data_IF_851532737096
#
_entry.id   IF_851532737096
#
_cell.length_a   1.000
_cell.length_b   1.000
_cell.length_c   1.000
_cell.angle_alpha   90.00
_cell.angle_beta   90.00
_cell.angle_gamma   90.00
#
_symmetry.space_group_name_H-M   'P 1'
#
loop_
_entity.id
_entity.type
_entity.pdbx_description
1 polymer ?
#
# COMPACT_ATOMS: atom_id res chain seq x y z
N UNK A 1 15.25 8.59 3.68
CA UNK A 1 13.75 9.08 3.64
C UNK A 1 12.70 8.47 4.10
N UNK A 2 11.16 9.41 3.98
CA UNK A 2 10.25 9.08 4.87
C UNK A 2 9.89 7.31 4.53
N UNK A 3 10.13 7.24 3.60
CA UNK A 3 9.53 5.76 2.88
C UNK A 3 10.30 4.84 3.74
N UNK A 4 11.68 4.93 3.42
CA UNK A 4 12.65 3.85 4.56
C UNK A 4 12.23 4.04 6.45
N UNK A 5 12.11 4.88 6.70
CA UNK A 5 11.33 4.87 7.69
C UNK A 5 10.10 4.20 8.16
N UNK A 6 9.13 4.15 7.63
CA UNK A 6 7.81 4.00 7.22
C UNK A 6 8.12 1.99 6.84
N UNK A 7 8.96 1.58 6.37
CA UNK A 7 9.12 -0.15 5.65
C UNK A 7 9.99 -0.34 7.03
N UNK A 8 11.23 0.09 7.72
CA UNK A 8 11.12 -0.17 8.91
C UNK A 8 10.51 -0.71 10.19
N UNK A 9 9.10 0.29 10.29
CA UNK A 9 8.23 0.11 11.27
C UNK A 9 7.05 -0.52 10.85
N UNK A 10 6.99 -0.88 9.58
CA UNK A 10 6.18 -2.09 9.27
C UNK A 10 6.85 -3.39 8.89
N UNK A 11 8.25 -3.42 8.88
CA UNK A 11 9.43 -4.47 9.18
C UNK A 11 8.87 -5.39 10.83
N UNK A 12 9.20 -3.81 11.61
CA UNK A 12 9.00 -4.83 12.89
C UNK A 12 7.83 -4.65 12.96
N UNK A 13 6.66 -4.13 12.81
CA UNK A 13 5.09 -4.82 13.22
C UNK A 13 4.88 -5.37 13.02
N UNK A 14 5.47 -6.02 11.33
CA UNK A 14 5.25 -7.89 10.96
C UNK A 14 5.92 -8.94 11.23
N UNK A 15 6.95 -8.46 11.43
CA UNK A 15 7.71 -9.52 12.37
C UNK A 15 7.72 -10.92 12.74
N UNK A 16 6.39 -11.12 13.30
CA UNK A 16 6.13 -12.29 13.16
C UNK A 16 5.24 -13.21 12.86
N UNK A 17 4.99 -12.07 11.55
CA UNK A 17 4.26 -12.86 10.63
C UNK A 17 4.94 -13.94 9.53
N UNK A 18 4.25 -14.98 8.77
CA UNK A 18 4.53 -15.61 7.84
C UNK A 18 4.86 -14.75 6.65
N UNK A 19 5.97 -15.21 6.07
CA UNK A 19 6.79 -14.69 4.94
C UNK A 19 5.82 -14.00 3.89
N UNK A 20 4.36 -14.97 3.88
CA UNK A 20 3.81 -14.68 2.42
C UNK A 20 2.62 -13.54 3.63
N UNK A 21 2.42 -13.00 4.32
CA UNK A 21 1.79 -12.26 5.39
C UNK A 21 2.53 -10.81 5.30
N UNK A 22 3.80 -10.70 5.68
CA UNK A 22 4.29 -9.33 5.31
C UNK A 22 4.28 -8.41 4.20
N UNK A 23 3.59 -7.44 4.00
CA UNK A 23 4.27 -6.30 3.47
C UNK A 23 6.08 -6.37 2.30
N UNK A 24 5.89 -6.36 1.26
CA UNK A 24 7.00 -6.53 0.97
C UNK A 24 7.20 -5.24 0.22
N UNK A 25 6.03 -4.59 0.19
CA UNK A 25 6.79 -2.27 -0.67
C UNK A 25 6.06 -2.11 -0.47
N UNK A 26 5.46 -0.71 -0.20
CA UNK A 26 4.68 0.38 -0.16
C UNK A 26 4.73 1.24 -0.72
N UNK A 27 3.46 2.04 -1.06
CA UNK A 27 4.16 3.57 -1.74
C UNK A 27 3.48 4.70 -0.79
N UNK A 28 3.33 6.02 -1.07
CA UNK A 28 3.20 6.87 -0.08
C UNK A 28 2.66 7.21 -1.21
N UNK A 29 0.49 7.51 -1.25
CA UNK A 29 0.14 8.46 -1.77
C UNK A 29 0.55 10.19 -1.38
N UNK A 30 -0.01 11.01 -2.29
CA UNK A 30 0.21 12.29 -2.30
C UNK A 30 -1.27 13.04 -1.22
N UNK A 31 -2.42 12.07 -1.34
CA UNK A 31 -3.67 12.36 -0.97
C UNK A 31 -3.96 11.21 0.15
N UNK A 32 -4.97 11.43 1.18
CA UNK A 32 -5.49 10.69 2.17
C UNK A 32 -6.94 10.17 1.07
N UNK A 33 -7.07 8.77 1.61
CA UNK A 33 -8.34 8.44 1.12
C UNK A 33 -8.96 8.83 2.04
N UNK A 34 -10.97 9.23 1.26
CA UNK A 34 -11.84 9.81 1.73
C UNK A 34 -12.93 9.72 1.35
N UNK A 35 -14.15 10.07 2.12
CA UNK A 35 -15.66 9.23 1.69
C UNK A 35 -15.76 10.28 0.75
N UNK A 36 -15.56 11.72 0.78
CA UNK A 36 -15.75 12.38 -0.29
C UNK A 36 -15.82 11.59 -1.70
N UNK A 37 -14.81 11.92 -1.71
CA UNK A 37 -13.86 10.92 -3.22
C UNK A 37 -14.40 9.82 -3.50
N UNK A 38 -15.38 8.87 -2.20
CA UNK A 38 -16.03 7.57 -2.79
C UNK A 38 -14.82 6.57 -2.36
N UNK A 39 -13.73 6.87 -1.86
CA UNK A 39 -12.80 6.06 -1.96
C UNK A 39 -13.18 4.90 -0.13
N UNK A 40 -13.45 5.29 0.66
CA UNK A 40 -14.12 5.09 2.13
C UNK A 40 -15.78 5.22 1.76
N UNK A 41 -16.22 4.00 2.79
CA UNK A 41 -17.42 3.82 3.44
C UNK A 41 -17.97 5.04 4.24
N UNK A 42 -19.28 5.27 4.60
CA UNK A 42 -19.23 6.41 5.36
C UNK A 42 -18.72 5.70 7.02
N UNK A 43 -18.31 4.43 7.16
CA UNK A 43 -17.30 3.89 8.24
C UNK A 43 -16.06 3.35 8.18
N UNK A 44 -15.56 4.37 7.49
CA UNK A 44 -14.33 4.49 6.92
C UNK A 44 -13.46 3.04 6.51
N UNK A 45 -14.30 1.80 6.09
CA UNK A 45 -13.78 1.06 5.28
C UNK A 45 -13.58 1.22 4.01
N UNK A 46 -12.04 0.69 3.69
CA UNK A 46 -11.74 1.02 2.18
C UNK A 46 -12.53 0.43 1.21
N UNK A 47 -12.86 1.21 -0.02
CA UNK A 47 -13.80 0.27 -1.69
C UNK A 47 -12.77 0.18 -1.91
N UNK A 48 -12.18 -1.18 -2.03
CA UNK A 48 -11.00 -2.01 -2.85
C UNK A 48 -11.49 -1.68 -4.23
N UNK A 49 -12.74 -1.78 -5.04
CA UNK A 49 -12.73 -1.22 -6.26
C UNK A 49 -12.23 -0.16 -6.91
N UNK A 50 -12.72 0.82 -5.97
CA UNK A 50 -12.86 2.56 -6.09
C UNK A 50 -10.99 2.44 -6.09
N UNK A 51 -10.91 2.48 -5.30
CA UNK A 51 -9.11 2.48 -4.90
C UNK A 51 -8.34 2.03 -5.89
N UNK A 52 -8.70 0.60 -6.35
CA UNK A 52 -7.76 -0.22 -7.26
C UNK A 52 -7.81 0.24 -8.60
N UNK A 53 -9.19 1.07 -9.13
CA UNK A 53 -9.36 1.58 -10.18
C UNK A 53 -8.47 3.38 -10.17
N UNK A 54 -9.09 3.75 -9.12
CA UNK A 54 -8.19 5.13 -8.97
C UNK A 54 -6.37 5.22 -9.23
N UNK A 55 -5.97 4.12 -8.20
CA UNK A 55 -4.65 4.01 -8.30
C UNK A 55 -3.76 2.64 -8.54
N UNK A 56 -4.26 2.44 -9.70
CA UNK A 56 -4.07 0.83 -10.82
C UNK A 56 -2.42 1.24 -10.89
N UNK A 57 -1.94 2.34 -11.74
CA UNK A 57 -0.46 2.98 -11.84
C UNK A 57 0.39 2.65 -10.63
N UNK A 58 -0.23 2.98 -9.59
CA UNK A 58 0.80 2.95 -8.06
C UNK A 58 1.05 1.48 -8.04
N UNK A 59 -0.55 0.97 -8.01
CA UNK A 59 -0.25 -0.82 -7.80
C UNK A 59 0.54 -1.32 -8.64
N UNK A 60 -0.05 -0.76 -10.17
CA UNK A 60 1.22 -1.96 -10.99
C UNK A 60 2.86 -1.32 -10.60
N UNK A 61 3.06 -0.18 -10.72
CA UNK A 61 4.48 0.40 -10.61
C UNK A 61 5.15 -0.27 -8.81
N UNK A 62 4.12 -0.98 -7.88
CA UNK A 62 4.66 -1.34 -6.59
C UNK A 62 5.22 -3.00 -6.89
N UNK A 63 4.11 -3.46 -8.17
CA UNK A 63 4.63 -4.93 -8.58
C UNK A 63 5.64 -5.15 -9.10
N UNK A 64 5.84 -4.02 -10.14
CA UNK A 64 7.11 -4.06 -11.32
C UNK A 64 8.25 -4.12 -10.46
N UNK A 65 7.94 -2.50 -9.25
CA UNK A 65 9.43 -2.87 -8.54
C UNK A 65 9.84 -3.54 -8.23
N UNK A 66 8.70 -4.79 -7.18
CA UNK A 66 8.81 -5.63 -6.70
C UNK A 66 9.64 -7.14 -7.55
N UNK A 67 8.94 -6.83 -8.77
CA UNK A 67 9.41 -8.34 -9.24
C UNK A 67 11.27 -7.54 -10.13
N UNK A 68 11.45 -6.22 -10.30
CA UNK A 68 13.00 -6.05 -10.81
C UNK A 68 13.46 -6.03 -9.77
N UNK A 69 13.67 -6.23 -8.33
CA UNK A 69 14.16 -6.85 -7.52
C UNK A 69 14.75 -8.01 -6.69
N UNK A 70 13.83 -8.70 -7.64
CA UNK A 70 14.42 -10.15 -7.54
C UNK A 70 14.81 -10.86 -8.93
N UNK A 71 15.10 -10.07 -9.50
CA UNK A 71 16.20 -10.44 -10.85
C UNK A 71 17.29 -9.82 -10.56
#
# INVERSE_FOLDING_TARGET
RIVDLLERQIAELTKNLSHYEKVKKIALLENELTVDNGELTPTLKVKRRVVDEKYHAVIDKIYDDAEREKS
#
